data_IF_075047521054
#
_entry.id   IF_075047521054
#
_cell.length_a   1.000
_cell.length_b   1.000
_cell.length_c   1.000
_cell.angle_alpha   90.00
_cell.angle_beta   90.00
_cell.angle_gamma   90.00
#
_symmetry.space_group_name_H-M   'P 1'
#
loop_
_entity.id
_entity.type
_entity.pdbx_description
1 polymer ?
#
# COMPACT_ATOMS: atom_id res chain seq x y z
N UNK A 1 3.19 0.01 13.94
CA UNK A 1 4.46 -0.06 13.01
C UNK A 1 4.07 0.27 11.78
N UNK A 2 4.42 1.18 11.12
CA UNK A 2 4.68 1.25 9.69
C UNK A 2 5.63 0.40 9.03
N UNK A 3 5.76 -0.57 8.33
CA UNK A 3 6.55 -0.88 7.47
C UNK A 3 6.88 -0.15 5.87
N UNK A 4 7.40 0.01 5.34
CA UNK A 4 7.48 0.92 4.24
C UNK A 4 8.75 0.60 3.47
N UNK A 5 8.87 -0.93 3.09
CA UNK A 5 10.30 -1.13 2.46
C UNK A 5 11.08 -0.47 1.32
N UNK A 6 11.56 -0.52 1.02
CA UNK A 6 12.59 0.05 -0.35
C UNK A 6 12.39 -1.21 -1.36
N UNK A 7 11.75 -0.96 -2.96
CA UNK A 7 11.48 -2.08 -3.52
C UNK A 7 12.78 -2.98 -3.59
N UNK A 8 14.00 -2.67 -3.49
CA UNK A 8 15.00 -3.60 -3.37
C UNK A 8 15.42 -4.47 -2.66
N UNK A 9 14.49 -3.51 -1.27
CA UNK A 9 14.61 -4.70 0.16
C UNK A 9 13.76 -5.77 0.05
N UNK A 10 12.44 -6.14 -0.59
CA UNK A 10 11.81 -7.29 -0.66
C UNK A 10 12.86 -8.44 -1.25
N UNK A 11 13.12 -9.36 -0.60
CA UNK A 11 13.56 -10.74 -1.73
C UNK A 11 12.06 -11.40 -1.88
N UNK A 12 12.71 -12.27 -3.08
CA UNK A 12 11.39 -13.31 -3.83
C UNK A 12 10.94 -14.32 -2.76
N UNK A 13 12.18 -14.36 -1.68
CA UNK A 13 11.52 -15.64 -0.76
C UNK A 13 10.94 -15.06 0.72
N UNK A 14 10.30 -13.54 0.91
CA UNK A 14 10.51 -12.86 2.05
C UNK A 14 8.60 -13.45 2.17
N UNK A 15 8.05 -13.68 3.13
CA UNK A 15 6.46 -14.02 3.78
C UNK A 15 5.41 -13.45 3.11
N UNK A 16 6.23 -12.43 2.42
CA UNK A 16 5.33 -11.08 2.23
C UNK A 16 5.82 -11.04 0.57
N UNK A 17 5.25 -11.38 -0.80
CA UNK A 17 5.51 -10.80 -1.53
C UNK A 17 5.90 -9.17 -2.10
N UNK A 18 6.44 -8.93 -2.84
CA UNK A 18 6.68 -7.51 -3.41
C UNK A 18 6.78 -7.47 -5.07
N UNK A 19 5.82 -7.16 -5.30
CA UNK A 19 5.71 -6.73 -7.36
C UNK A 19 5.17 -5.68 -7.87
N UNK A 20 5.66 -5.39 -8.75
CA UNK A 20 5.22 -4.19 -9.49
C UNK A 20 3.55 -3.58 -9.69
N UNK A 21 3.80 -2.85 -9.12
CA UNK A 21 2.67 -1.77 -8.60
C UNK A 21 1.90 -1.68 -10.32
N UNK A 22 2.34 -1.33 -11.43
CA UNK A 22 2.70 -0.90 -12.50
C UNK A 22 2.76 -2.35 -13.69
N UNK A 23 1.71 -2.97 -14.90
CA UNK A 23 1.64 -3.82 -15.48
C UNK A 23 2.34 -2.76 -16.90
N UNK A 24 2.53 -2.06 -17.00
CA UNK A 24 2.48 -1.11 -18.48
C UNK A 24 3.78 -1.47 -18.71
N UNK A 25 5.02 -1.56 -17.74
CA UNK A 25 6.28 -1.50 -18.08
C UNK A 25 6.81 -2.83 -18.76
N UNK A 26 5.75 -4.29 -18.64
CA UNK A 26 6.15 -5.13 -19.32
C UNK A 26 5.72 -4.98 -20.93
N UNK A 27 4.61 -3.84 -21.49
CA UNK A 27 4.38 -4.27 -22.60
C UNK A 27 4.86 -3.02 -23.55
N UNK A 28 5.36 -2.04 -23.19
CA UNK A 28 5.45 -0.91 -23.59
C UNK A 28 7.29 -0.19 -22.47
N UNK A 29 8.40 -1.40 -23.27
CA UNK A 29 9.35 -1.37 -22.98
C UNK A 29 9.50 0.80 -23.04
N UNK A 30 10.29 1.44 -22.03
CA UNK A 30 10.65 2.76 -21.85
C UNK A 30 9.27 3.32 -21.40
N UNK A 31 8.24 3.08 -21.48
CA UNK A 31 6.91 3.72 -20.78
C UNK A 31 7.54 4.32 -19.79
N UNK A 32 6.97 5.37 -18.68
CA UNK A 32 6.61 5.25 -17.53
C UNK A 32 5.73 4.43 -17.28
N UNK A 33 6.22 4.18 -15.56
CA UNK A 33 4.79 3.58 -14.97
C UNK A 33 3.67 3.79 -15.15
N UNK A 34 2.40 3.03 -14.77
CA UNK A 34 1.17 3.89 -14.87
C UNK A 34 0.51 2.49 -14.24
N UNK A 35 -0.11 2.84 -13.44
CA UNK A 35 -1.46 1.79 -12.52
C UNK A 35 -2.39 1.17 -13.56
N UNK A 36 -3.39 0.23 -13.12
CA UNK A 36 -4.88 0.07 -13.96
C UNK A 36 -5.13 0.52 -12.77
N UNK A 37 -5.19 0.78 -11.92
CA UNK A 37 -6.27 1.98 -10.73
C UNK A 37 -6.25 1.20 -9.48
N UNK A 38 -6.56 1.58 -8.46
CA UNK A 38 -6.51 1.31 -7.26
C UNK A 38 -8.24 1.34 -6.59
N UNK A 39 -8.78 0.16 -5.80
CA UNK A 39 -9.72 0.46 -4.69
C UNK A 39 -9.26 0.81 -3.80
N UNK A 40 -10.14 1.60 -2.94
CA UNK A 40 -9.91 2.55 -1.95
C UNK A 40 -10.73 2.31 -1.07
N UNK A 41 -10.85 1.64 0.45
CA UNK A 41 -11.68 1.77 1.48
C UNK A 41 -11.73 3.00 1.81
N UNK A 42 -12.54 3.96 1.48
CA UNK A 42 -12.86 5.60 1.32
C UNK A 42 -12.96 5.66 2.86
N UNK A 43 -14.03 4.80 3.18
CA UNK A 43 -14.36 4.88 4.24
C UNK A 43 -13.39 4.44 6.18
N UNK A 44 -12.54 4.30 5.36
CA UNK A 44 -11.47 3.92 6.43
C UNK A 44 -10.90 4.82 7.35
N UNK A 45 -11.16 4.89 8.57
CA UNK A 45 -10.14 6.01 9.46
C UNK A 45 -8.87 6.64 8.76
N UNK A 46 -7.91 5.72 8.27
CA UNK A 46 -6.79 6.25 7.87
C UNK A 46 -7.07 7.47 6.56
N UNK A 47 -8.43 7.93 5.92
CA UNK A 47 -8.68 8.72 5.25
C UNK A 47 -9.60 10.10 6.21
N UNK A 48 -9.51 10.03 6.87
CA UNK A 48 -10.19 10.89 8.09
C UNK A 48 -9.91 12.45 8.08
N UNK A 49 -7.99 12.11 7.53
CA UNK A 49 -7.90 13.66 7.25
C UNK A 49 -6.71 13.71 5.88
N UNK A 50 -6.57 12.62 5.07
CA UNK A 50 -6.62 12.45 3.63
C UNK A 50 -7.75 12.28 2.82
N UNK A 51 -8.38 12.96 1.86
CA UNK A 51 -9.95 13.19 1.57
C UNK A 51 -9.62 12.00 0.20
N UNK A 52 -10.25 11.23 -0.21
CA UNK A 52 -9.86 10.37 -1.38
C UNK A 52 -11.32 9.62 -1.59
N UNK A 53 -11.29 9.23 -2.84
CA UNK A 53 -12.97 8.20 -3.47
C UNK A 53 -12.51 6.74 -3.60
N UNK A 54 -12.87 6.64 -3.64
CA UNK A 54 -12.95 4.54 -3.55
C UNK A 54 -12.15 3.82 -4.58
N UNK A 55 -11.91 5.14 -5.77
CA UNK A 55 -10.44 5.46 -6.23
C UNK A 55 -9.87 5.63 -6.53
N UNK A 56 -8.58 5.47 -7.21
CA UNK A 56 -7.67 6.19 -7.43
C UNK A 56 -7.84 7.28 -8.65
N UNK A 57 -7.85 8.65 -8.06
CA UNK A 57 -7.00 9.96 -8.97
C UNK A 57 -5.73 10.33 -8.56
N UNK A 58 -5.69 11.82 -9.51
CA UNK A 58 -4.10 12.85 -9.18
C UNK A 58 -3.28 12.28 -7.96
N UNK A 59 -3.62 12.36 -7.22
CA UNK A 59 -2.59 12.74 -6.10
C UNK A 59 -2.53 10.93 -5.83
N UNK A 60 -3.09 9.91 -5.73
CA UNK A 60 -2.43 8.59 -5.64
C UNK A 60 -1.49 8.44 -6.72
N UNK A 61 -1.04 8.99 -7.95
CA UNK A 61 0.34 9.13 -8.72
C UNK A 61 1.13 9.32 -7.64
N UNK A 62 1.55 10.45 -7.36
CA UNK A 62 2.77 10.79 -7.02
C UNK A 62 2.66 9.98 -5.43
N UNK A 63 1.69 9.22 -5.12
CA UNK A 63 2.35 7.73 -3.70
C UNK A 63 2.88 6.03 -4.96
N UNK A 64 2.36 6.41 -6.01
CA UNK A 64 2.70 4.77 -6.61
C UNK A 64 3.39 5.06 -7.45
N UNK A 65 3.85 6.14 -7.68
CA UNK A 65 4.61 5.90 -9.02
C UNK A 65 6.31 5.66 -8.61
N UNK A 66 6.56 4.43 -9.57
CA UNK A 66 7.60 3.97 -9.65
C UNK A 66 7.95 3.00 -8.33
N UNK A 67 6.65 2.48 -7.66
CA UNK A 67 6.34 1.92 -6.18
C UNK A 67 6.30 0.25 -7.07
N UNK A 68 6.00 -0.68 -5.80
CA UNK A 68 5.96 -1.73 -5.79
C UNK A 68 4.39 -2.30 -4.95
N UNK A 69 3.62 -3.06 -5.22
CA UNK A 69 2.79 -3.62 -4.45
C UNK A 69 2.64 -4.69 -4.14
N UNK A 70 2.53 -5.05 -2.61
CA UNK A 70 2.48 -6.40 -1.83
C UNK A 70 1.39 -7.45 -1.97
N UNK A 71 2.22 -8.59 -2.97
CA UNK A 71 1.50 -9.72 -2.81
C UNK A 71 0.95 -10.60 -1.52
N UNK A 72 -0.14 -10.33 -0.84
CA UNK A 72 -0.85 -10.43 -0.39
C UNK A 72 -1.37 -11.96 -0.25
N UNK A 73 -1.42 -12.72 -0.93
CA UNK A 73 -2.62 -14.26 -1.21
C UNK A 73 -2.72 -14.47 -0.16
N UNK A 74 -1.43 -15.04 0.24
CA UNK A 74 -1.37 -16.59 1.67
C UNK A 74 -1.62 -15.67 2.92
N UNK A 75 -1.33 -14.29 2.55
CA UNK A 75 -1.33 -14.15 4.48
C UNK A 75 -2.47 -13.04 4.77
N UNK A 76 -2.65 -13.35 5.60
CA UNK A 76 -3.60 -12.52 6.64
C UNK A 76 -3.57 -10.91 6.84
N UNK A 77 -3.97 -10.27 5.70
CA UNK A 77 -3.88 -8.71 5.96
C UNK A 77 -5.15 -8.33 5.60
N UNK A 78 -5.86 -6.87 6.53
CA UNK A 78 -6.72 -6.36 5.54
C UNK A 78 -6.59 -5.29 4.85
N UNK A 79 -6.83 -5.63 3.70
CA UNK A 79 -7.00 -4.57 2.46
C UNK A 79 -7.53 -3.12 3.05
N UNK A 80 -6.58 -2.15 2.84
CA UNK A 80 -6.72 -1.13 2.87
C UNK A 80 -6.97 -0.12 1.64
N UNK A 81 -5.79 -0.31 0.78
CA UNK A 81 -5.83 0.06 -0.88
C UNK A 81 -5.34 -0.70 -1.45
N UNK A 82 -6.09 -1.47 -2.44
CA UNK A 82 -5.74 -2.32 -3.21
C UNK A 82 -5.27 -1.93 -4.64
N UNK A 83 -4.41 -2.86 -5.36
CA UNK A 83 -3.76 -2.44 -6.23
C UNK A 83 -4.47 -3.54 -7.32
N UNK A 84 -5.06 -3.14 -8.50
CA UNK A 84 -5.84 -3.95 -9.77
C UNK A 84 -4.17 -4.23 -10.44
N UNK A 85 -4.45 -5.30 -10.64
CA UNK A 85 -3.22 -6.10 -11.25
C UNK A 85 -3.60 -6.61 -12.82
N UNK A 86 -2.63 -6.75 -13.57
CA UNK A 86 -3.00 -7.01 -14.67
C UNK A 86 -3.64 -8.07 -15.11
N UNK A 87 -4.69 -7.80 -16.00
CA UNK A 87 -5.47 -9.13 -16.58
C UNK A 87 -4.96 -10.47 -16.83
N UNK A 88 -3.47 -10.61 -16.89
CA UNK A 88 -2.83 -12.21 -16.69
C UNK A 88 -2.80 -12.97 -15.67
N UNK A 89 -2.12 -12.32 -14.96
CA UNK A 89 -1.54 -12.43 -13.54
C UNK A 89 -3.04 -12.17 -12.16
N UNK A 90 -3.48 -11.40 -12.46
CA UNK A 90 -4.44 -11.28 -11.59
C UNK A 90 -4.42 -11.70 -9.66
N UNK A 91 -3.31 -10.77 -9.34
CA UNK A 91 -2.62 -10.95 -8.18
C UNK A 91 -3.52 -10.54 -7.28
N UNK A 92 -3.79 -10.83 -5.45
CA UNK A 92 -3.98 -10.02 -4.85
C UNK A 92 -2.91 -8.88 -4.10
N UNK A 93 -3.07 -8.08 -4.65
CA UNK A 93 -1.99 -7.10 -4.81
C UNK A 93 -2.22 -5.59 -3.82
N UNK A 94 -2.03 -5.07 -2.71
CA UNK A 94 -2.33 -4.24 -1.51
C UNK A 94 -0.79 -3.30 -2.02
N UNK A 95 -1.22 -1.78 -2.05
CA UNK A 95 -0.84 -0.65 -1.72
C UNK A 95 -0.57 -0.35 -0.23
N UNK A 96 -1.46 -0.75 0.51
CA UNK A 96 -1.47 -0.21 1.73
C UNK A 96 -2.31 -1.53 2.69
N UNK A 97 -1.97 -1.98 3.35
CA UNK A 97 -2.64 -2.87 4.35
C UNK A 97 -2.55 -3.19 5.71
N UNK A 98 -3.63 -3.91 6.24
CA UNK A 98 -3.38 -3.58 8.02
C UNK A 98 -3.19 -4.74 8.93
N UNK A 99 -2.84 -5.38 9.68
CA UNK A 99 -2.53 -6.58 10.29
C UNK A 99 -2.59 -6.45 11.88
N UNK A 100 -3.53 -7.40 12.28
CA UNK A 100 -3.07 -7.52 14.18
C UNK A 100 -1.86 -8.00 14.32
N UNK A 101 -0.72 -7.31 14.88
CA UNK A 101 0.05 -8.24 15.71
C UNK A 101 0.55 -8.54 16.60
N UNK A 102 0.06 -9.47 17.84
CA UNK A 102 -0.42 -9.70 19.02
C UNK A 102 -0.94 -9.03 19.69
N UNK A 103 -0.90 -7.79 20.71
CA UNK A 103 -1.97 -6.56 21.13
C UNK A 103 -1.33 -5.52 19.98
N UNK A 104 -0.35 -5.47 19.15
CA UNK A 104 -0.39 -4.27 18.23
C UNK A 104 -0.88 -4.14 17.24
N UNK A 105 -0.93 -2.84 16.50
CA UNK A 105 -0.90 -3.04 14.81
C UNK A 105 0.46 -2.74 13.83
N UNK A 106 -0.04 -3.64 12.84
CA UNK A 106 1.20 -3.16 11.59
C UNK A 106 0.17 -2.51 10.39
N UNK A 107 1.02 -1.87 9.98
CA UNK A 107 0.83 -1.36 8.96
C UNK A 107 1.17 -1.23 7.70
N UNK A 108 1.21 -2.29 6.49
CA UNK A 108 2.26 -2.50 5.46
C UNK A 108 1.98 -1.11 4.61
N UNK A 109 2.84 -0.86 4.17
CA UNK A 109 2.91 1.00 3.31
C UNK A 109 3.49 1.09 2.13
N UNK A 110 2.95 0.18 0.25
CA UNK A 110 4.13 0.10 0.20
C UNK A 110 3.99 1.75 -0.73
N UNK A 111 3.73 2.63 -0.70
CA UNK A 111 3.21 3.79 -0.70
C UNK A 111 4.61 4.43 -0.89
N UNK A 112 5.19 5.48 -1.62
CA UNK A 112 6.90 6.26 -0.87
C UNK A 112 5.83 7.74 -0.12
N UNK A 113 6.68 7.14 1.48
CA UNK A 113 5.87 8.11 2.04
C UNK A 113 7.25 8.86 3.07
N UNK A 114 8.15 8.84 2.36
CA UNK A 114 9.84 8.76 2.92
C UNK A 114 10.61 10.19 2.28
N UNK A 115 10.67 9.76 0.90
CA UNK A 115 11.80 10.48 0.15
C UNK A 115 10.85 11.12 -0.49
N UNK A 116 11.96 12.45 -0.40
CA UNK A 116 11.75 14.03 -0.74
C UNK A 116 10.45 14.79 -0.61
N UNK A 117 9.92 14.71 0.50
CA UNK A 117 8.87 15.31 1.54
C UNK A 117 8.73 16.85 1.43
N UNK A 118 9.42 17.72 0.72
CA UNK A 118 9.70 19.02 0.72
C UNK A 118 9.16 18.79 -0.63
N UNK A 119 9.15 18.70 -1.74
CA UNK A 119 8.56 18.86 -2.82
C UNK A 119 7.28 17.63 -3.28
N UNK A 120 7.30 16.94 -2.75
CA UNK A 120 5.75 16.03 -2.34
C UNK A 120 4.69 16.37 -1.38
N UNK A 121 3.80 17.03 -1.32
CA UNK A 121 3.02 17.69 -0.60
C UNK A 121 2.12 16.39 -1.00
N UNK A 122 1.51 15.69 -1.32
CA UNK A 122 0.48 14.39 -0.96
C UNK A 122 1.43 13.67 -0.37
N UNK A 123 2.78 13.51 -0.69
CA UNK A 123 3.20 11.97 0.12
C UNK A 123 3.14 12.84 1.68
N UNK A 124 3.25 13.68 1.98
CA UNK A 124 3.71 14.70 3.39
C UNK A 124 2.22 14.64 4.13
N UNK A 125 1.10 14.70 3.10
CA UNK A 125 -0.20 14.63 3.58
C UNK A 125 -0.38 13.13 4.08
N UNK A 126 -0.05 11.93 3.08
CA UNK A 126 -0.58 10.57 3.25
C UNK A 126 0.13 10.55 4.52
N UNK A 127 1.66 10.78 4.65
CA UNK A 127 2.52 9.90 6.04
C UNK A 127 1.35 10.46 7.11
N UNK A 128 1.14 11.86 7.23
CA UNK A 128 0.67 12.64 8.26
C UNK A 128 -0.78 11.74 8.52
N UNK A 129 -1.50 11.58 7.49
CA UNK A 129 -2.56 10.57 8.05
C UNK A 129 -1.96 8.98 8.41
N UNK A 130 -1.32 8.43 7.88
CA UNK A 130 -0.54 7.27 8.42
C UNK A 130 -0.45 7.42 10.24
N UNK A 131 0.29 8.24 10.42
CA UNK A 131 1.12 8.64 11.83
C UNK A 131 -0.59 8.94 12.71
N UNK A 132 -1.42 9.82 12.27
CA UNK A 132 -2.62 10.27 13.24
C UNK A 132 -3.37 8.55 13.38
N UNK A 133 -3.64 8.02 12.18
CA UNK A 133 -4.20 6.43 12.33
C UNK A 133 -3.71 6.07 13.23
N UNK A 134 -2.16 5.88 13.49
CA UNK A 134 -1.80 4.86 14.31
C UNK A 134 -1.72 5.49 15.80
N UNK A 135 -1.90 6.84 15.99
CA UNK A 135 -1.86 7.46 17.22
C UNK A 135 -2.93 7.31 17.56
N UNK A 136 -3.96 7.00 17.08
CA UNK A 136 -5.38 7.21 17.88
C UNK A 136 -5.83 5.76 18.14
N UNK A 137 -6.58 5.66 19.42
CA UNK A 137 -7.28 4.48 19.97
C UNK A 137 -7.70 3.57 19.23
N UNK A 138 -7.30 1.57 19.44
CA UNK A 138 -7.32 1.04 18.08
C UNK A 138 -8.62 0.84 18.81
N UNK A 139 -9.01 0.90 17.01
CA UNK A 139 -10.55 0.26 16.95
C UNK A 139 -10.55 -1.59 16.34
N UNK A 140 -11.08 -1.95 16.19
CA UNK A 140 -11.29 -3.54 15.89
C UNK A 140 -10.66 -3.62 14.86
N UNK A 141 -9.19 -4.74 14.72
CA UNK A 141 -8.38 -4.46 13.68
C UNK A 141 -8.91 -5.22 12.88
N UNK A 142 -9.60 -5.86 11.37
CA UNK A 142 -10.47 -6.94 11.55
C UNK A 142 -9.74 -8.47 10.95
N UNK A 143 -8.66 -8.22 10.79
CA UNK A 143 -7.53 -9.50 10.69
C UNK A 143 -6.11 -9.83 11.53
N UNK A 144 -6.17 -11.08 12.19
CA UNK A 144 -4.62 -11.66 12.74
C UNK A 144 -3.77 -12.14 11.80
N UNK A 145 -2.85 -11.22 11.74
CA UNK A 145 -1.63 -12.07 11.05
C UNK A 145 -0.95 -13.10 12.17
N UNK A 146 -1.37 -13.93 11.33
CA UNK A 146 -0.58 -15.50 11.95
C UNK A 146 0.71 -15.56 10.89
N UNK A 147 2.18 -15.29 11.47
CA UNK A 147 3.40 -16.09 10.64
C UNK A 147 3.20 -17.44 10.07
N UNK A 148 3.35 -17.64 8.42
CA UNK A 148 3.91 -19.16 8.49
C UNK A 148 4.79 -19.33 8.86
N UNK A 149 5.34 -20.76 9.32
CA UNK A 149 6.22 -21.37 10.25
C UNK A 149 7.61 -21.55 9.07
#
# INVERSE_FOLDING_TARGET
LVLSPPPEAMKPNAVLGHTAAFWNTLWTSGQAPHTLGLLVEADNRLFEHFPTASHSDWHWWELTHRRRAFDTADVGFAPIVRVIDDWNANRDLMLVAEARIGRGRLILCAADVATDLDARPVARAFRKALADYLAAPTGPVPTKFTPMP
#
